data_IF_826437012123
#
_entry.id   IF_826437012123
#
_cell.length_a   1.000
_cell.length_b   1.000
_cell.length_c   1.000
_cell.angle_alpha   90.00
_cell.angle_beta   90.00
_cell.angle_gamma   90.00
#
_symmetry.space_group_name_H-M   'P 1'
#
loop_
_entity.id
_entity.type
_entity.pdbx_description
1 polymer ?
#
# COMPACT_ATOMS: atom_id res chain seq x y z
N UNK A 1 19.88 -14.32 -5.87
CA UNK A 1 19.78 -13.05 -6.59
C UNK A 1 20.78 -13.20 -8.15
N UNK A 2 21.23 -12.67 -9.08
CA UNK A 2 21.74 -12.59 -9.62
C UNK A 2 22.41 -11.45 -9.88
N UNK A 3 23.43 -11.35 -9.56
CA UNK A 3 24.65 -10.06 -9.48
C UNK A 3 24.35 -9.21 -10.07
N UNK A 4 24.68 -9.80 -11.66
CA UNK A 4 24.63 -8.96 -13.00
C UNK A 4 23.39 -8.32 -13.39
N UNK A 5 22.01 -8.96 -12.44
CA UNK A 5 21.38 -8.36 -13.18
C UNK A 5 20.63 -6.79 -12.02
N UNK A 6 21.31 -7.28 -11.21
CA UNK A 6 21.18 -5.52 -10.18
C UNK A 6 22.30 -4.48 -10.74
N UNK A 7 23.44 -4.65 -11.08
CA UNK A 7 24.41 -3.42 -11.76
C UNK A 7 23.63 -3.06 -12.94
N UNK A 8 22.81 -3.86 -13.92
CA UNK A 8 21.91 -2.62 -14.84
C UNK A 8 20.51 -1.94 -15.01
N UNK A 9 19.74 -2.34 -13.11
CA UNK A 9 18.82 -2.11 -13.16
C UNK A 9 19.05 -0.51 -12.47
N UNK A 10 18.34 0.20 -12.79
CA UNK A 10 17.50 1.55 -12.36
C UNK A 10 16.96 1.68 -11.06
N UNK A 11 17.64 2.90 -10.00
CA UNK A 11 16.45 2.69 -8.87
C UNK A 11 15.43 2.38 -8.66
N UNK A 12 15.10 2.53 -9.26
CA UNK A 12 13.10 2.64 -8.94
C UNK A 12 13.26 1.08 -9.08
N UNK A 13 13.59 0.46 -10.08
CA UNK A 13 13.75 -1.77 -10.41
C UNK A 13 13.78 -1.97 -8.89
N UNK A 14 15.13 -1.77 -8.79
CA UNK A 14 15.32 -2.01 -7.10
C UNK A 14 14.76 -1.94 -5.65
N UNK A 15 14.49 -0.62 -5.57
CA UNK A 15 13.49 -0.53 -4.90
C UNK A 15 11.90 -1.52 -4.90
N UNK A 16 11.59 -1.64 -6.20
CA UNK A 16 10.63 -2.70 -6.55
C UNK A 16 10.89 -3.79 -6.32
N UNK A 17 12.63 -4.86 -6.32
CA UNK A 17 12.95 -5.56 -5.84
C UNK A 17 12.67 -5.80 -4.04
N UNK A 18 13.57 -5.10 -3.61
CA UNK A 18 13.14 -4.79 -2.54
C UNK A 18 11.61 -4.82 -1.59
N UNK A 19 10.59 -3.84 -2.27
CA UNK A 19 9.80 -3.99 -1.51
C UNK A 19 9.21 -5.60 -1.84
N UNK A 20 8.66 -5.93 -2.85
CA UNK A 20 8.04 -7.03 -3.10
C UNK A 20 8.79 -8.31 -2.46
N UNK A 21 10.32 -8.36 -2.14
CA UNK A 21 10.94 -9.44 -1.56
C UNK A 21 10.19 -8.86 0.47
N UNK A 22 10.37 -7.70 0.23
CA UNK A 22 9.80 -7.53 2.21
C UNK A 22 8.37 -8.04 2.38
N UNK A 23 7.15 -7.84 1.42
CA UNK A 23 5.97 -8.22 1.83
C UNK A 23 6.20 -9.74 1.72
N UNK A 24 6.53 -10.49 0.91
CA UNK A 24 6.98 -11.80 0.47
C UNK A 24 7.33 -12.45 2.24
N UNK A 25 8.82 -12.12 2.22
CA UNK A 25 9.44 -12.21 3.41
C UNK A 25 8.59 -11.87 4.83
N UNK A 26 7.84 -10.71 4.89
CA UNK A 26 6.55 -10.74 6.32
C UNK A 26 5.28 -11.70 5.80
N UNK A 27 5.30 -12.11 4.83
CA UNK A 27 3.60 -12.88 4.11
C UNK A 27 4.45 -14.35 5.08
N UNK A 28 5.54 -14.46 5.05
CA UNK A 28 6.16 -16.32 4.88
C UNK A 28 6.26 -16.38 6.74
N UNK A 29 6.81 -14.90 7.34
CA UNK A 29 6.70 -14.97 8.86
C UNK A 29 5.45 -14.85 9.18
N UNK A 30 4.40 -14.37 9.12
CA UNK A 30 2.94 -14.39 9.39
C UNK A 30 2.29 -15.92 9.08
N UNK A 31 2.79 -16.75 7.98
CA UNK A 31 2.29 -17.73 7.91
C UNK A 31 2.85 -18.99 9.09
N UNK A 32 4.11 -18.65 9.06
CA UNK A 32 4.82 -19.49 10.01
C UNK A 32 4.43 -18.86 11.92
N UNK A 33 3.22 -18.25 12.07
CA UNK A 33 2.70 -17.33 13.42
C UNK A 33 4.30 -16.41 14.50
N UNK A 34 5.21 -16.29 13.12
CA UNK A 34 6.06 -15.62 14.04
C UNK A 34 5.89 -14.41 14.24
N UNK A 35 5.04 -13.72 13.51
CA UNK A 35 4.37 -12.31 13.99
C UNK A 35 3.03 -12.53 14.71
N UNK A 36 3.21 -11.36 15.79
CA UNK A 36 1.73 -11.61 16.23
C UNK A 36 0.59 -10.72 15.55
N UNK A 37 -0.67 -11.33 15.79
CA UNK A 37 -1.49 -10.80 14.64
C UNK A 37 -2.43 -9.13 15.62
N UNK A 38 -1.25 -8.64 15.35
CA UNK A 38 -1.26 -6.84 15.89
C UNK A 38 -2.65 -6.15 15.14
N UNK A 39 -2.43 -5.25 15.02
CA UNK A 39 -2.83 -3.96 14.44
C UNK A 39 -2.19 -3.62 13.18
N UNK A 40 -2.46 -2.79 12.33
CA UNK A 40 -1.93 -1.99 11.15
C UNK A 40 -0.42 -1.29 11.54
N UNK A 41 -0.55 -1.08 13.25
CA UNK A 41 1.25 -0.67 13.51
C UNK A 41 1.66 -1.30 13.95
N UNK A 42 1.25 -2.84 13.89
CA UNK A 42 2.54 -3.93 14.30
C UNK A 42 2.81 -4.51 12.31
N UNK A 43 1.70 -3.81 12.01
CA UNK A 43 1.99 -4.47 10.71
C UNK A 43 3.31 -3.32 9.43
N UNK A 44 2.91 -2.55 10.11
CA UNK A 44 3.79 -1.21 9.73
C UNK A 44 5.11 -1.36 10.32
N UNK A 45 5.19 -1.48 11.95
CA UNK A 45 6.37 -1.86 12.19
C UNK A 45 7.03 -2.92 11.90
N UNK A 46 6.78 -4.38 11.47
CA UNK A 46 7.36 -5.14 11.22
C UNK A 46 7.95 -5.01 9.52
N UNK A 47 7.28 -4.79 8.53
CA UNK A 47 7.46 -4.35 7.23
C UNK A 47 8.36 -3.10 7.35
N UNK A 48 8.41 -2.42 8.20
CA UNK A 48 9.82 -0.90 8.16
C UNK A 48 11.24 -1.72 8.23
N UNK A 49 11.09 -2.56 9.67
CA UNK A 49 12.35 -3.08 9.80
C UNK A 49 12.55 -4.35 8.70
N UNK A 50 11.64 -5.55 7.91
CA UNK A 50 12.04 -6.20 6.99
C UNK A 50 13.05 -4.97 5.57
N UNK A 51 11.82 -3.76 4.92
CA UNK A 51 12.50 -3.32 4.32
C UNK A 51 13.81 -2.83 4.53
N UNK A 52 14.39 -2.47 5.34
CA UNK A 52 15.41 -1.73 5.77
C UNK A 52 16.56 -2.66 5.23
N UNK A 53 16.52 -3.84 5.77
CA UNK A 53 17.47 -4.79 5.04
C UNK A 53 17.18 -5.29 3.69
N UNK A 54 15.92 -5.44 2.87
CA UNK A 54 16.08 -5.19 1.73
C UNK A 54 16.62 -4.47 1.18
N UNK A 55 16.39 -2.99 1.78
CA UNK A 55 17.05 -1.85 0.39
C UNK A 55 18.50 -2.39 0.80
N UNK A 56 19.07 -2.56 1.58
CA UNK A 56 20.56 -2.50 2.45
C UNK A 56 21.23 -3.99 1.36
N UNK A 57 20.61 -4.74 0.92
CA UNK A 57 21.25 -5.76 -0.54
C UNK A 57 20.80 -5.30 -1.60
N UNK A 58 20.13 -4.62 -1.66
CA UNK A 58 19.81 -4.30 -3.31
C UNK A 58 21.22 -2.67 -3.51
N UNK A 59 21.71 -2.41 -2.62
CA UNK A 59 22.68 -1.27 -2.95
C UNK A 59 23.63 -1.87 -3.84
N UNK A 60 24.13 -0.91 -4.49
CA UNK A 60 25.14 -1.64 -5.76
C UNK A 60 26.67 -0.39 -5.53
N UNK A 61 26.18 0.94 -5.16
CA UNK A 61 27.55 1.45 -4.62
C UNK A 61 27.52 2.06 -3.47
N UNK A 62 28.88 2.24 -2.67
CA UNK A 62 29.16 3.01 -1.70
C UNK A 62 28.47 4.03 -0.91
N UNK A 63 28.54 5.03 -2.08
CA UNK A 63 27.52 6.17 -1.79
C UNK A 63 26.01 6.20 -1.71
N UNK A 64 25.78 5.46 -1.80
CA UNK A 64 24.21 5.20 -1.88
C UNK A 64 23.53 4.70 0.08
N UNK A 65 22.73 5.93 -0.19
CA UNK A 65 22.11 4.99 1.11
C UNK A 65 20.53 5.37 0.75
N UNK A 66 19.78 3.95 1.38
CA UNK A 66 18.48 4.07 1.32
C UNK A 66 17.83 4.40 3.23
N UNK A 67 17.31 5.06 3.28
CA UNK A 67 16.57 5.05 4.58
C UNK A 67 14.92 4.91 4.37
N UNK A 68 14.49 3.99 5.79
CA UNK A 68 13.36 3.99 5.75
C UNK A 68 12.99 4.58 6.95
N UNK A 69 11.71 5.59 6.51
CA UNK A 69 11.18 6.73 7.69
C UNK A 69 9.40 6.15 8.18
N UNK A 70 9.63 5.58 9.11
CA UNK A 70 7.54 5.65 9.48
C UNK A 70 6.78 6.55 10.01
N UNK A 71 5.53 6.72 9.69
CA UNK A 71 4.95 7.90 9.86
C UNK A 71 5.44 9.72 9.62
N UNK A 72 5.87 9.42 7.95
CA UNK A 72 6.37 10.49 7.01
C UNK A 72 5.27 11.87 6.95
N UNK A 73 5.53 12.73 7.59
CA UNK A 73 4.58 13.76 7.08
C UNK A 73 4.87 14.60 6.12
N UNK A 74 3.97 14.93 5.08
CA UNK A 74 3.93 15.36 3.73
C UNK A 74 3.53 16.75 3.49
N UNK A 75 3.51 17.89 4.19
CA UNK A 75 3.24 18.99 3.79
C UNK A 75 1.95 19.43 3.02
N UNK A 76 0.94 19.83 2.96
CA UNK A 76 -0.15 20.04 1.22
C UNK A 76 -0.76 21.68 2.28
N UNK A 77 0.00 22.44 1.84
CA UNK A 77 -1.03 23.49 1.41
C UNK A 77 -0.73 23.84 3.32
N UNK A 78 -2.27 23.72 3.51
CA UNK A 78 -2.88 23.69 5.27
C UNK A 78 -3.04 22.56 5.83
N UNK A 79 -3.35 21.43 5.32
CA UNK A 79 -3.12 20.33 5.84
C UNK A 79 -1.38 19.76 6.03
N UNK A 80 -1.67 18.87 6.92
CA UNK A 80 -0.16 17.65 6.48
C UNK A 80 -0.80 16.34 5.97
N UNK A 81 -0.58 15.55 5.29
CA UNK A 81 -0.30 14.21 4.83
C UNK A 81 0.29 12.99 5.71
N UNK A 82 0.12 12.11 6.64
CA UNK A 82 0.81 11.25 7.31
C UNK A 82 1.40 10.09 6.73
N UNK A 83 1.96 9.72 5.75
CA UNK A 83 2.34 8.03 4.99
C UNK A 83 3.05 7.64 6.28
N UNK A 84 2.31 5.99 5.69
CA UNK A 84 2.88 4.82 6.96
C UNK A 84 4.72 4.86 6.71
N UNK A 85 4.68 4.50 5.38
CA UNK A 85 6.33 4.55 5.54
C UNK A 85 7.01 5.39 4.21
N UNK A 86 8.03 6.14 3.94
CA UNK A 86 8.63 6.54 3.23
C UNK A 86 9.71 5.83 3.04
N UNK A 87 10.43 5.95 2.24
CA UNK A 87 12.08 5.14 1.36
C UNK A 87 12.44 6.60 1.00
N UNK A 88 13.87 7.21 1.35
CA UNK A 88 14.61 8.08 0.94
C UNK A 88 15.94 7.14 0.56
N UNK A 89 16.26 8.30 -0.84
CA UNK A 89 17.43 7.40 -1.35
C UNK A 89 17.99 8.98 -1.82
N UNK A 90 19.21 8.17 -1.08
CA UNK A 90 20.41 9.53 -1.70
C UNK A 90 22.17 8.78 -2.24
N UNK A 91 22.40 9.54 -3.72
CA UNK A 91 23.76 9.08 -4.23
C UNK A 91 23.95 10.10 -4.64
N UNK A 92 24.92 10.85 -4.43
CA UNK A 92 25.91 11.27 -4.90
C UNK A 92 24.39 13.16 -5.03
N UNK A 93 24.65 13.66 -5.71
CA UNK A 93 23.39 14.85 -6.81
C UNK A 93 21.79 14.18 -6.33
N UNK A 94 21.51 12.62 -6.55
CA UNK A 94 20.23 11.91 -6.85
C UNK A 94 19.65 12.19 -5.17
N UNK A 95 18.38 12.37 -5.79
CA UNK A 95 17.31 12.09 -4.13
C UNK A 95 16.32 11.65 -4.65
N UNK A 96 15.36 10.47 -4.23
CA UNK A 96 13.98 10.10 -4.26
C UNK A 96 13.89 9.66 -3.40
N UNK A 97 12.43 9.61 -3.51
CA UNK A 97 11.29 9.16 -2.47
C UNK A 97 10.26 8.21 -3.20
N UNK A 98 10.24 7.17 -2.35
CA UNK A 98 8.77 6.41 -2.31
C UNK A 98 8.13 6.49 -1.62
N UNK A 99 6.78 6.61 -1.35
CA UNK A 99 5.68 6.73 -0.37
C UNK A 99 4.97 5.02 -0.40
N UNK A 100 4.67 4.89 0.67
CA UNK A 100 3.97 3.58 0.41
C UNK A 100 2.66 3.77 2.15
N UNK A 101 1.32 3.48 1.31
CA UNK A 101 0.19 3.53 2.09
C UNK A 101 0.24 1.96 2.90
N UNK A 102 -0.16 1.80 3.91
CA UNK A 102 -0.22 0.20 4.66
C UNK A 102 -1.82 0.54 4.83
N UNK A 103 -2.88 -0.91 4.72
CA UNK A 103 -3.87 -0.86 5.37
C UNK A 103 -4.01 -2.30 5.59
N UNK A 104 -4.38 -2.49 7.16
CA UNK A 104 -4.59 -3.85 7.73
C UNK A 104 -6.32 -4.12 8.24
N UNK A 105 -7.10 -5.27 8.09
CA UNK A 105 -8.19 -5.12 8.11
C UNK A 105 -8.70 -5.95 9.00
N UNK A 106 -8.97 -6.30 10.15
CA UNK A 106 -9.72 -8.06 10.50
C UNK A 106 -10.83 -7.85 10.77
N UNK A 107 -11.17 -9.25 11.00
CA UNK A 107 -12.79 -9.49 10.69
C UNK A 107 -13.13 -8.88 11.69
N UNK A 108 -12.03 -8.62 13.01
CA UNK A 108 -13.49 -8.53 14.12
C UNK A 108 -13.02 -6.58 14.11
N UNK A 109 -12.60 -6.02 13.29
CA UNK A 109 -12.92 -4.83 13.70
C UNK A 109 -14.53 -4.36 12.31
N UNK A 110 -15.32 -3.87 13.46
CA UNK A 110 -16.58 -3.18 12.50
C UNK A 110 -16.17 -2.14 11.42
N UNK A 111 -17.36 -1.69 10.37
CA UNK A 111 -17.30 -0.70 9.49
C UNK A 111 -16.08 -1.11 8.45
N UNK A 112 -16.21 -1.93 7.58
CA UNK A 112 -16.07 -2.68 6.30
C UNK A 112 -15.75 -1.32 5.07
N UNK A 113 -17.13 -0.83 5.36
CA UNK A 113 -17.68 0.71 4.53
C UNK A 113 -16.55 1.30 4.66
N UNK A 114 -16.18 1.79 5.92
CA UNK A 114 -15.25 2.80 6.07
C UNK A 114 -13.88 2.55 5.63
N UNK A 115 -13.02 1.30 5.92
CA UNK A 115 -12.06 1.02 5.24
C UNK A 115 -11.62 0.97 3.74
N UNK A 116 -12.78 0.86 3.31
CA UNK A 116 -12.85 0.99 1.33
C UNK A 116 -12.58 2.18 1.11
N UNK A 117 -13.56 3.27 1.87
CA UNK A 117 -13.66 4.46 1.60
C UNK A 117 -12.00 5.55 2.12
N UNK A 118 -11.66 4.87 3.04
CA UNK A 118 -10.10 4.88 3.64
C UNK A 118 -9.15 4.34 2.62
N UNK A 119 -9.22 3.56 2.07
CA UNK A 119 -7.71 2.38 1.13
C UNK A 119 -8.38 3.53 -0.14
N UNK A 120 -9.40 3.81 -0.49
CA UNK A 120 -9.41 4.76 -1.97
C UNK A 120 -8.80 5.92 -2.04
N UNK A 121 -9.01 6.80 -0.37
CA UNK A 121 -8.16 7.68 -0.38
C UNK A 121 -7.24 7.97 -0.53
N UNK A 122 -6.17 6.70 0.45
CA UNK A 122 -4.82 6.49 0.42
C UNK A 122 -4.39 6.78 -1.15
N UNK A 123 -5.35 5.40 -1.55
CA UNK A 123 -4.34 5.44 -3.53
C UNK A 123 -4.72 6.22 -3.99
N UNK A 124 -5.86 7.55 -4.01
CA UNK A 124 -6.12 8.97 -4.74
C UNK A 124 -5.06 9.89 -4.08
N UNK A 125 -4.55 10.14 -2.70
CA UNK A 125 -3.50 10.48 -2.14
C UNK A 125 -2.02 10.48 -2.58
N UNK A 126 -1.95 8.57 -3.06
CA UNK A 126 -0.49 8.26 -3.26
C UNK A 126 -0.59 9.17 -4.76
N UNK A 127 -1.33 8.77 -5.76
CA UNK A 127 -1.76 9.07 -6.93
C UNK A 127 -1.77 10.96 -6.75
N UNK A 128 -1.72 12.00 -5.99
CA UNK A 128 -1.33 12.95 -6.11
C UNK A 128 0.03 13.75 -5.71
N UNK A 129 0.49 12.52 -5.04
CA UNK A 129 2.05 13.05 -5.02
C UNK A 129 2.91 12.61 -5.86
N UNK A 130 2.34 11.67 -6.83
CA UNK A 130 3.37 11.34 -8.18
C UNK A 130 3.96 12.73 -8.97
N UNK A 131 4.83 12.94 -9.72
CA UNK A 131 5.32 13.99 -10.33
C UNK A 131 6.04 14.85 -9.05
N UNK A 132 5.52 14.96 -8.05
CA UNK A 132 5.94 15.61 -7.25
C UNK A 132 7.51 15.17 -6.60
N UNK A 133 7.20 14.24 -5.83
CA UNK A 133 7.86 13.63 -5.31
C UNK A 133 8.94 12.27 -6.04
N UNK A 134 8.13 11.58 -6.74
CA UNK A 134 8.41 10.21 -7.76
C UNK A 134 7.53 9.90 -8.24
N UNK A 135 7.88 9.10 -9.54
CA UNK A 135 6.61 8.50 -10.39
C UNK A 135 6.35 7.20 -9.84
N UNK A 136 6.37 6.56 -8.67
CA UNK A 136 6.15 5.15 -8.47
C UNK A 136 5.97 5.44 -6.75
N UNK A 137 4.75 4.77 -6.41
CA UNK A 137 4.14 5.18 -5.07
C UNK A 137 3.63 3.74 -5.12
N UNK A 138 3.48 3.16 -3.61
CA UNK A 138 2.67 1.79 -3.41
C UNK A 138 1.52 1.67 -1.94
N UNK A 139 0.83 1.13 -2.35
CA UNK A 139 -0.34 0.95 -2.11
C UNK A 139 -0.28 -0.96 -1.03
N UNK A 140 -0.49 -1.24 0.13
CA UNK A 140 -0.69 -2.67 0.41
C UNK A 140 -1.75 -2.76 1.24
N UNK A 141 -2.41 -3.50 1.30
CA UNK A 141 -3.77 -4.20 1.82
C UNK A 141 -3.92 -5.42 1.87
N UNK A 142 -3.98 -5.48 3.68
CA UNK A 142 -3.76 -7.05 4.10
C UNK A 142 -5.21 -7.45 5.02
N UNK A 143 -5.63 -8.08 4.57
CA UNK A 143 -6.87 -8.75 5.94
C UNK A 143 -6.96 -10.16 6.17
N UNK A 144 -7.42 -10.55 7.03
CA UNK A 144 -8.19 -11.94 8.03
C UNK A 144 -9.61 -12.52 7.18
N UNK A 145 -10.22 -10.89 6.35
CA UNK A 145 -11.74 -11.10 6.39
C UNK A 145 -11.91 -11.13 4.69
N UNK A 146 -12.21 -12.59 4.24
CA UNK A 146 -12.73 -13.22 2.88
C UNK A 146 -13.41 -12.59 2.41
N UNK A 147 -14.43 -11.55 2.92
CA UNK A 147 -15.30 -10.74 2.73
C UNK A 147 -15.20 -9.63 1.68
N UNK A 148 -13.38 -9.30 1.84
CA UNK A 148 -13.05 -8.20 1.20
C UNK A 148 -12.78 -8.61 -0.52
N UNK A 149 -12.67 -10.30 -0.66
CA UNK A 149 -12.07 -10.84 -1.54
C UNK A 149 -12.95 -10.85 -2.64
N UNK A 150 -14.70 -10.93 -2.07
CA UNK A 150 -15.71 -11.51 -2.76
C UNK A 150 -16.35 -10.78 -3.61
N UNK A 151 -16.93 -10.65 -4.58
CA UNK A 151 -17.10 -9.83 -5.38
C UNK A 151 -19.39 -9.60 -5.55
N UNK A 152 -19.72 -10.36 -4.65
CA UNK A 152 -20.76 -10.87 -4.22
C UNK A 152 -21.05 -9.55 -3.59
N UNK A 153 -21.14 -8.48 -3.31
CA UNK A 153 -21.45 -6.98 -2.44
C UNK A 153 -22.44 -6.30 -2.72
N UNK A 154 -22.90 -5.66 -2.09
CA UNK A 154 -24.09 -4.88 -1.84
C UNK A 154 -23.67 -3.67 -1.45
N UNK A 155 -24.38 -2.45 -1.91
CA UNK A 155 -23.98 -1.28 -1.08
C UNK A 155 -22.57 -0.42 -0.94
N UNK A 156 -21.92 -0.23 -0.15
CA UNK A 156 -20.95 0.27 -0.42
C UNK A 156 -19.77 0.05 -0.85
N UNK A 157 -19.51 -1.41 -0.51
CA UNK A 157 -18.37 -2.57 -1.44
C UNK A 157 -18.52 -2.65 -2.83
N UNK A 158 -19.77 -2.62 -3.59
CA UNK A 158 -20.85 -2.60 -4.48
C UNK A 158 -19.85 -1.77 -5.43
N UNK A 159 -20.14 -0.39 -4.73
CA UNK A 159 -19.68 1.28 -5.24
C UNK A 159 -18.50 1.71 -5.31
N UNK A 160 -17.82 0.89 -4.48
CA UNK A 160 -16.15 1.67 -4.27
C UNK A 160 -15.68 -0.19 -4.70
N UNK A 161 -15.31 -0.65 -5.35
CA UNK A 161 -14.78 -2.46 -5.77
C UNK A 161 -13.58 -2.66 -5.24
N UNK A 162 -13.19 -3.38 -4.45
CA UNK A 162 -11.96 -3.78 -3.84
C UNK A 162 -11.84 -5.29 -3.89
N UNK A 163 -12.82 -6.27 -4.63
CA UNK A 163 -12.68 -7.55 -4.37
C UNK A 163 -11.79 -8.36 -5.56
N UNK A 164 -11.43 -9.43 -5.42
CA UNK A 164 -10.36 -10.02 -5.95
C UNK A 164 -10.73 -9.74 -7.78
N UNK A 165 -9.83 -9.36 -8.39
CA UNK A 165 -9.95 -9.42 -10.03
C UNK A 165 -10.90 -8.01 -10.20
N UNK A 166 -11.30 -7.29 -9.19
CA UNK A 166 -11.51 -5.63 -9.41
C UNK A 166 -10.65 -4.92 -10.63
N UNK A 167 -11.21 -4.42 -11.36
CA UNK A 167 -10.69 -3.19 -12.35
C UNK A 167 -11.25 -1.60 -11.45
N UNK A 168 -10.33 -0.92 -10.46
CA UNK A 168 -10.26 0.52 -10.83
C UNK A 168 -10.02 1.21 -12.32
N UNK A 169 -10.76 1.72 -12.92
CA UNK A 169 -10.87 1.84 -14.15
C UNK A 169 -10.23 4.06 -13.64
N UNK A 170 -8.95 3.95 -15.09
CA UNK A 170 -8.82 5.30 -14.80
C UNK A 170 -10.36 6.03 -15.89
N UNK A 171 -10.13 7.65 -14.75
CA UNK A 171 -11.14 8.20 -15.36
C UNK A 171 -12.47 8.49 -14.90
N UNK A 172 -13.01 7.18 -14.02
CA UNK A 172 -14.33 6.52 -13.93
C UNK A 172 -14.41 7.03 -12.52
N UNK A 173 -15.44 8.13 -12.42
CA UNK A 173 -16.01 8.12 -10.79
C UNK A 173 -16.18 7.23 -9.71
N UNK A 174 -15.85 6.65 -8.88
CA UNK A 174 -16.11 5.99 -7.75
C UNK A 174 -16.96 6.29 -6.77
N UNK A 175 -18.03 6.28 -6.69
CA UNK A 175 -19.15 6.76 -5.61
C UNK A 175 -20.45 6.14 -5.21
N UNK A 176 -20.46 6.35 -3.56
CA UNK A 176 -21.57 5.71 -2.73
C UNK A 176 -22.54 6.11 -2.02
N UNK A 177 -23.67 6.51 -2.61
CA UNK A 177 -24.85 7.17 -1.86
C UNK A 177 -24.73 7.21 -0.28
N UNK A 178 -24.69 6.06 0.07
CA UNK A 178 -24.67 5.72 1.60
C UNK A 178 -24.24 6.50 2.88
N UNK A 179 -25.26 7.26 3.16
CA UNK A 179 -25.19 8.17 4.28
C UNK A 179 -23.71 8.14 4.99
N UNK A 180 -23.42 7.22 5.50
CA UNK A 180 -22.52 6.70 6.46
C UNK A 180 -20.48 6.76 5.41
N UNK A 181 -21.09 6.44 4.67
CA UNK A 181 -19.96 6.04 3.25
C UNK A 181 -19.79 7.93 2.87
N UNK A 182 -20.77 8.33 2.51
CA UNK A 182 -20.58 9.59 2.32
C UNK A 182 -19.93 10.74 3.38
N UNK A 183 -20.28 10.76 4.10
CA UNK A 183 -19.45 11.52 5.90
C UNK A 183 -18.64 11.02 5.31
N UNK A 184 -17.71 9.68 5.63
CA UNK A 184 -16.53 9.48 5.33
C UNK A 184 -15.38 9.90 4.38
N UNK A 185 -16.52 9.88 3.29
CA UNK A 185 -15.71 10.56 1.82
C UNK A 185 -15.48 11.89 2.24
N UNK A 186 -16.10 12.97 2.68
CA UNK A 186 -15.88 14.03 3.04
C UNK A 186 -14.92 14.25 4.16
N UNK A 187 -14.66 13.23 5.36
CA UNK A 187 -13.53 13.38 6.24
C UNK A 187 -12.19 13.46 5.31
N UNK A 188 -12.66 12.61 4.31
CA UNK A 188 -11.12 11.98 3.87
C UNK A 188 -10.76 12.96 2.32
N UNK A 189 -11.88 14.29 2.26
CA UNK A 189 -11.52 15.21 1.05
C UNK A 189 -12.42 14.90 -0.37
N UNK A 190 -12.69 13.75 -0.14
CA UNK A 190 -13.30 13.36 -1.34
C UNK A 190 -15.07 13.19 -1.46
N UNK A 191 -15.61 14.64 -0.96
CA UNK A 191 -16.95 14.29 -1.41
C UNK A 191 -17.55 14.38 -2.39
N UNK A 192 -17.19 14.23 -3.87
CA UNK A 192 -17.90 14.38 -5.13
C UNK A 192 -17.69 12.90 -5.35
N UNK A 193 -16.66 11.45 -4.64
CA UNK A 193 -16.20 10.24 -5.10
C UNK A 193 -14.48 10.38 -5.70
N UNK A 194 -13.84 9.26 -5.90
CA UNK A 194 -12.86 8.71 -6.43
C UNK A 194 -12.66 8.55 -7.76
N UNK A 195 -11.83 9.64 -8.47
CA UNK A 195 -11.20 9.82 -9.72
C UNK A 195 -9.88 9.41 -10.14
N UNK A 196 -9.49 8.18 -10.51
CA UNK A 196 -8.15 7.70 -10.56
C UNK A 196 -7.71 8.00 -12.05
N UNK A 197 -6.18 8.83 -11.98
CA UNK A 197 -5.57 8.99 -13.24
C UNK A 197 -5.48 7.47 -13.97
N UNK A 198 -5.18 6.69 -13.45
CA UNK A 198 -4.74 5.38 -13.76
C UNK A 198 -5.81 4.04 -13.53
N UNK A 199 -5.14 2.95 -13.79
CA UNK A 199 -5.93 1.47 -14.26
C UNK A 199 -5.50 0.79 -12.85
N UNK A 200 -6.45 0.40 -12.23
CA UNK A 200 -5.44 -0.33 -11.22
C UNK A 200 -6.27 -1.86 -11.40
N UNK A 201 -5.50 -2.96 -11.14
CA UNK A 201 -6.02 -4.27 -10.72
C UNK A 201 -5.83 -4.71 -9.50
N UNK A 202 -7.25 -5.48 -8.66
CA UNK A 202 -6.67 -6.00 -7.06
C UNK A 202 -6.90 -7.21 -7.82
N UNK A 203 -5.43 -7.50 -7.14
CA UNK A 203 -5.38 -9.32 -7.25
C UNK A 203 -5.00 -9.29 -6.06
N UNK A 204 -5.39 -10.17 -5.15
CA UNK A 204 -5.81 -11.08 -4.02
C UNK A 204 -4.59 -12.05 -3.65
N UNK A 205 -3.19 -12.21 -3.37
CA UNK A 205 -3.14 -13.38 -3.02
C UNK A 205 -3.23 -13.83 -1.69
N UNK A 206 -3.04 -15.29 -1.33
CA UNK A 206 -3.67 -16.01 -0.15
C UNK A 206 -2.54 -16.60 0.51
N UNK A 207 -2.91 -16.48 2.24
CA UNK A 207 -1.76 -17.51 2.68
C UNK A 207 -2.76 -18.01 3.70
N UNK A 208 -1.95 -19.18 4.14
CA UNK A 208 -2.55 -19.68 5.62
C UNK A 208 -1.39 -19.86 6.50
N UNK A 209 -1.80 -19.36 7.56
CA UNK A 209 -0.76 -19.19 8.63
C UNK A 209 -0.89 -21.51 9.34
N UNK A 210 -0.05 -21.11 9.90
CA UNK A 210 0.52 -23.06 10.51
C UNK A 210 -0.49 -23.17 11.71
N UNK A 211 -1.39 -22.02 12.18
CA UNK A 211 -2.58 -22.29 12.67
C UNK A 211 -3.99 -22.25 12.57
N UNK A 212 -3.83 -22.37 10.78
CA UNK A 212 -5.26 -22.74 10.31
C UNK A 212 -5.36 -21.29 9.78
N UNK A 213 -4.79 -20.24 9.98
CA UNK A 213 -5.87 -18.45 9.80
C UNK A 213 -5.76 -18.10 8.54
N UNK A 214 -6.61 -17.79 7.62
CA UNK A 214 -6.21 -17.31 6.41
C UNK A 214 -6.41 -16.13 6.42
N UNK A 215 -5.41 -15.11 5.77
CA UNK A 215 -4.91 -13.86 5.29
C UNK A 215 -4.76 -14.06 3.74
N UNK A 216 -5.54 -12.56 3.44
CA UNK A 216 -5.33 -11.85 1.92
C UNK A 216 -4.85 -10.75 1.95
N UNK A 217 -3.85 -10.56 0.94
CA UNK A 217 -3.46 -9.65 0.64
C UNK A 217 -3.12 -9.04 -0.59
N UNK A 218 -2.96 -7.95 -1.46
CA UNK A 218 -2.66 -7.36 -2.43
C UNK A 218 -1.68 -5.89 -2.01
N UNK A 219 -0.55 -6.45 -3.22
CA UNK A 219 0.03 -4.52 -3.33
C UNK A 219 -0.42 -3.80 -4.76
N UNK A 220 -0.56 -2.66 -4.64
CA UNK A 220 -1.06 -1.39 -6.08
C UNK A 220 0.46 -0.97 -6.01
N UNK A 221 1.11 -0.87 -7.34
CA UNK A 221 2.28 0.25 -7.60
C UNK A 221 1.20 1.04 -8.16
N UNK A 222 1.69 2.14 -7.39
CA UNK A 222 0.71 3.60 -8.06
C UNK A 222 2.05 4.28 -8.94
N UNK A 223 1.66 4.62 -10.10
CA UNK A 223 2.85 5.35 -10.89
C UNK A 223 2.02 6.21 -12.18
N UNK A 224 2.96 7.23 -12.48
CA UNK A 224 2.54 7.97 -13.31
C UNK A 224 2.33 7.17 -15.08
#
# INVERSE_FOLDING_TARGET
MNEFFLVNADVDNRVDIAINESVKTYMNKLSYGMFFDGLEASFQCYLFNILQSELDKVKIYNDEYFTVIPEFNIPLGSRNDEIDIAINYICKNLQKRWLIELKYKKKTQSAMDLSVVQSFADIKDLEGHLDVINNVHYFFFLTDWDTYVKSNHKGALHDLPMYDGAILEANKTYFSSGKTVKEEMRKQHYPNGFVFNNTYTIDYHHVTSSHGKEYWYFALRIKS
#
